data_IF_945581476245
#
_entry.id   IF_945581476245
#
_cell.length_a   1.000
_cell.length_b   1.000
_cell.length_c   1.000
_cell.angle_alpha   90.00
_cell.angle_beta   90.00
_cell.angle_gamma   90.00
#
_symmetry.space_group_name_H-M   'P 1'
#
loop_
_entity.id
_entity.type
_entity.pdbx_description
1 polymer ?
#
# COMPACT_ATOMS: atom_id res chain seq x y z
N UNK A 1 21.90 47.08 6.87
CA UNK A 1 21.79 48.71 7.04
C UNK A 1 22.02 48.58 8.66
N UNK A 2 23.15 48.28 9.28
CA UNK A 2 23.61 48.56 10.80
C UNK A 2 24.44 47.64 10.83
N UNK A 3 25.70 47.87 10.69
CA UNK A 3 26.71 47.44 10.94
C UNK A 3 27.58 46.23 10.37
N UNK A 4 28.21 46.43 8.91
CA UNK A 4 29.14 45.75 8.34
C UNK A 4 29.89 44.21 8.97
N UNK A 5 28.88 43.80 8.26
CA UNK A 5 30.01 41.90 7.88
C UNK A 5 29.84 42.35 6.17
N UNK A 6 31.11 42.77 6.07
CA UNK A 6 31.73 43.13 4.34
C UNK A 6 32.15 41.51 3.93
N UNK A 7 30.66 40.82 3.90
CA UNK A 7 30.79 39.56 3.04
C UNK A 7 31.06 40.54 1.19
N UNK A 8 32.47 40.67 0.79
CA UNK A 8 32.84 40.77 -0.65
C UNK A 8 32.04 40.12 -1.65
N UNK A 9 30.69 40.23 -1.48
CA UNK A 9 30.08 39.69 -3.05
C UNK A 9 29.96 41.02 -3.92
N UNK A 10 30.12 40.35 -5.39
CA UNK A 10 30.69 41.49 -6.14
C UNK A 10 29.18 42.08 -6.69
N UNK A 11 29.03 43.06 -7.65
CA UNK A 11 27.94 44.04 -7.42
C UNK A 11 26.82 43.51 -8.37
N UNK A 12 26.79 41.99 -8.71
CA UNK A 12 25.32 41.74 -9.74
C UNK A 12 24.68 40.98 -8.97
N UNK A 13 23.28 41.35 -8.61
CA UNK A 13 22.34 40.58 -7.98
C UNK A 13 22.66 39.17 -7.78
N UNK A 14 22.70 38.48 -6.84
CA UNK A 14 22.73 37.03 -6.38
C UNK A 14 21.13 36.14 -6.13
N UNK A 15 21.22 35.83 -6.99
CA UNK A 15 19.58 34.77 -7.04
C UNK A 15 19.89 33.46 -6.06
N UNK A 16 19.44 33.42 -5.07
CA UNK A 16 19.31 31.86 -4.37
C UNK A 16 18.62 31.10 -4.85
N UNK A 17 19.10 30.25 -5.00
CA UNK A 17 17.73 28.87 -5.55
C UNK A 17 17.16 27.96 -4.04
N UNK A 18 15.85 28.17 -3.93
CA UNK A 18 15.22 27.60 -2.60
C UNK A 18 14.39 26.59 -3.07
N UNK A 19 14.42 25.55 -2.67
CA UNK A 19 13.52 24.26 -3.41
C UNK A 19 12.36 23.99 -2.23
N UNK A 20 11.00 23.69 -2.75
CA UNK A 20 9.83 23.52 -2.24
C UNK A 20 9.21 24.58 -2.08
N UNK A 21 9.69 26.20 -2.31
CA UNK A 21 8.39 27.11 -1.81
C UNK A 21 7.81 27.32 -2.80
N UNK A 22 6.44 28.00 -2.89
CA UNK A 22 5.59 28.11 -4.16
C UNK A 22 5.72 30.04 -4.37
N UNK A 23 6.01 30.17 -5.70
CA UNK A 23 6.01 31.13 -6.50
C UNK A 23 5.28 31.96 -5.81
N UNK A 24 6.15 33.75 -5.58
CA UNK A 24 5.50 34.81 -5.22
C UNK A 24 5.02 34.97 -4.15
N UNK A 25 5.32 33.98 -3.13
CA UNK A 25 4.98 34.08 -1.49
C UNK A 25 6.21 35.40 -0.85
N UNK A 26 5.94 35.94 0.05
CA UNK A 26 6.63 36.86 0.67
C UNK A 26 7.38 36.15 1.95
N UNK A 27 8.60 35.66 1.71
CA UNK A 27 9.75 34.95 2.84
C UNK A 27 10.51 36.20 3.35
N UNK A 28 9.95 35.75 4.98
CA UNK A 28 10.98 36.71 5.73
C UNK A 28 12.29 36.01 5.88
N UNK A 29 13.14 36.66 5.70
CA UNK A 29 14.89 35.50 5.34
C UNK A 29 16.00 36.39 6.42
N UNK A 30 16.07 35.80 7.52
CA UNK A 30 17.24 36.35 7.85
C UNK A 30 18.71 35.43 7.98
N UNK A 31 19.53 35.58 8.11
CA UNK A 31 20.92 35.54 8.19
C UNK A 31 21.75 35.24 9.42
N UNK A 32 21.95 33.57 9.81
CA UNK A 32 22.93 33.99 11.29
C UNK A 32 24.10 33.68 10.78
N UNK A 33 25.07 33.77 11.26
CA UNK A 33 26.43 33.59 11.39
C UNK A 33 26.50 32.76 12.72
N UNK A 34 27.35 31.33 12.15
CA UNK A 34 27.61 30.80 13.31
C UNK A 34 29.42 30.44 12.99
N UNK A 35 30.20 30.21 13.94
CA UNK A 35 31.46 30.06 13.91
C UNK A 35 31.36 28.84 13.53
N UNK A 36 33.24 28.08 13.32
CA UNK A 36 33.49 26.83 13.06
C UNK A 36 32.82 25.64 14.13
N UNK A 37 32.77 26.32 14.69
CA UNK A 37 32.17 25.12 15.56
C UNK A 37 30.32 25.40 15.82
N UNK A 38 30.01 26.08 15.06
CA UNK A 38 28.55 26.26 14.88
C UNK A 38 27.30 27.11 15.79
N UNK A 39 28.45 27.61 16.47
CA UNK A 39 27.60 29.22 17.72
C UNK A 39 27.47 30.26 17.25
N UNK A 40 25.75 30.22 17.16
CA UNK A 40 25.47 31.37 16.51
C UNK A 40 26.41 32.97 17.51
N UNK A 41 26.73 33.13 16.89
CA UNK A 41 27.21 34.92 17.34
C UNK A 41 26.77 35.45 16.86
N UNK A 42 26.37 35.93 15.03
CA UNK A 42 25.71 36.83 15.22
C UNK A 42 24.45 36.66 14.45
N UNK A 43 23.54 37.61 14.53
CA UNK A 43 22.03 37.77 13.68
C UNK A 43 21.55 39.09 12.95
N UNK A 44 21.23 38.84 11.62
CA UNK A 44 20.86 39.95 10.79
C UNK A 44 19.05 40.03 11.10
N UNK A 45 18.61 41.71 10.86
CA UNK A 45 17.40 41.72 10.81
C UNK A 45 16.48 41.25 9.95
N UNK A 46 15.53 40.56 10.12
CA UNK A 46 14.45 40.07 9.18
C UNK A 46 14.38 40.73 8.02
N UNK A 47 14.60 40.11 6.27
CA UNK A 47 14.42 41.19 5.43
C UNK A 47 13.39 40.29 5.13
N UNK A 48 12.30 41.05 4.52
CA UNK A 48 11.21 40.16 3.62
C UNK A 48 11.77 40.02 2.14
N UNK A 49 11.50 39.37 1.25
CA UNK A 49 11.49 39.01 -0.34
C UNK A 49 10.90 37.99 -0.77
N UNK A 50 10.55 38.37 -2.17
CA UNK A 50 9.35 37.28 -2.65
C UNK A 50 10.01 36.20 -3.53
N UNK A 51 9.53 35.14 -3.28
CA UNK A 51 10.03 34.27 -3.92
C UNK A 51 9.59 34.17 -5.39
N UNK A 52 10.42 33.77 -6.48
CA UNK A 52 9.87 34.12 -7.86
C UNK A 52 10.47 32.90 -8.75
N UNK A 53 9.69 32.18 -9.54
CA UNK A 53 10.36 31.15 -10.35
C UNK A 53 11.64 30.95 -10.66
N UNK A 54 12.07 30.10 -10.93
CA UNK A 54 13.66 29.84 -11.37
C UNK A 54 13.36 29.71 -12.97
N UNK A 55 14.11 30.64 -13.14
CA UNK A 55 14.19 31.03 -14.73
C UNK A 55 14.05 30.30 -15.67
N UNK A 56 13.63 30.17 -17.09
CA UNK A 56 14.17 28.96 -17.74
C UNK A 56 15.19 29.05 -18.01
N UNK A 57 16.35 27.65 -18.62
CA UNK A 57 17.35 27.49 -18.78
C UNK A 57 17.78 28.30 -20.28
N UNK A 58 18.80 28.97 -20.48
CA UNK A 58 19.10 29.71 -21.67
C UNK A 58 20.27 28.75 -22.26
N UNK A 59 20.98 28.11 -23.37
CA UNK A 59 22.35 28.25 -23.76
C UNK A 59 23.12 29.31 -23.58
N UNK A 60 24.51 29.37 -23.01
CA UNK A 60 25.10 29.96 -22.37
C UNK A 60 25.09 30.46 -20.97
N UNK A 61 24.01 30.13 -20.29
CA UNK A 61 23.59 30.57 -18.90
C UNK A 61 24.55 30.17 -18.01
N UNK A 62 25.23 30.66 -17.30
CA UNK A 62 26.27 30.46 -15.74
C UNK A 62 25.70 29.47 -15.61
N UNK A 63 26.41 27.87 -15.00
CA UNK A 63 26.24 27.34 -14.02
C UNK A 63 25.90 27.83 -12.70
N UNK A 64 24.44 27.93 -12.38
CA UNK A 64 23.69 27.71 -11.05
C UNK A 64 24.04 26.64 -10.76
N UNK A 65 24.39 26.75 -9.16
CA UNK A 65 25.30 26.23 -8.12
C UNK A 65 23.29 25.94 -7.25
N UNK A 66 22.66 24.67 -6.36
CA UNK A 66 21.86 25.38 -5.34
C UNK A 66 22.51 25.41 -3.96
N UNK A 67 22.10 25.75 -2.92
CA UNK A 67 22.68 26.07 -1.48
C UNK A 67 23.19 24.64 -0.47
N UNK A 68 23.84 23.95 -1.91
CA UNK A 68 24.68 22.25 -1.58
C UNK A 68 25.79 22.78 -2.41
N UNK A 69 25.54 23.37 -3.54
CA UNK A 69 26.73 23.28 -4.52
C UNK A 69 26.73 22.60 -5.80
N UNK A 70 24.90 21.93 -5.86
CA UNK A 70 25.04 21.16 -7.09
C UNK A 70 24.48 21.66 -8.42
N UNK A 71 25.51 21.42 -9.43
CA UNK A 71 24.91 21.88 -10.82
C UNK A 71 24.12 21.55 -12.14
N UNK A 72 22.85 22.30 -11.93
CA UNK A 72 21.56 22.22 -12.53
C UNK A 72 22.03 21.66 -14.15
N UNK A 73 20.85 20.62 -13.97
CA UNK A 73 21.20 19.49 -15.25
C UNK A 73 21.65 18.02 -15.16
N UNK A 74 22.49 17.36 -14.43
CA UNK A 74 23.50 16.74 -14.50
C UNK A 74 22.61 15.62 -13.60
N UNK A 75 22.60 14.42 -13.92
CA UNK A 75 22.47 12.69 -12.58
C UNK A 75 23.38 12.64 -11.83
N UNK A 76 23.23 12.49 -10.28
CA UNK A 76 24.46 12.24 -9.69
C UNK A 76 25.29 11.57 -9.49
N UNK A 77 24.62 10.39 -9.94
CA UNK A 77 24.85 8.93 -9.86
C UNK A 77 25.04 8.39 -11.03
N UNK A 78 24.68 8.69 -12.49
CA UNK A 78 25.08 8.26 -13.46
C UNK A 78 25.82 9.05 -14.43
N UNK A 79 26.11 10.77 -14.37
CA UNK A 79 26.72 11.67 -14.87
C UNK A 79 26.11 11.66 -16.21
N UNK A 80 25.09 11.43 -16.77
CA UNK A 80 24.29 10.82 -17.66
C UNK A 80 23.57 13.15 -17.99
N UNK A 81 24.07 13.06 -19.19
CA UNK A 81 23.18 14.30 -19.59
C UNK A 81 21.92 14.21 -19.36
N UNK A 82 20.71 14.72 -18.82
CA UNK A 82 19.19 15.10 -18.88
C UNK A 82 19.20 15.46 -19.73
N UNK A 83 19.64 16.58 -21.10
CA UNK A 83 19.36 16.75 -21.99
C UNK A 83 20.28 16.92 -22.96
N UNK A 84 19.72 15.99 -24.23
CA UNK A 84 20.65 15.68 -25.26
C UNK A 84 20.37 16.57 -26.50
N UNK A 85 20.77 16.96 -27.24
CA UNK A 85 20.73 17.22 -28.56
C UNK A 85 20.85 16.91 -29.50
N UNK A 86 19.74 16.50 -30.76
CA UNK A 86 20.01 15.71 -31.51
C UNK A 86 19.37 16.79 -32.90
N UNK A 87 19.28 15.95 -34.16
CA UNK A 87 19.27 16.80 -35.40
C UNK A 87 17.59 17.42 -35.62
N UNK A 88 16.78 17.12 -34.71
CA UNK A 88 15.49 17.67 -34.38
C UNK A 88 15.04 18.14 -33.57
N UNK A 89 15.62 18.55 -32.30
CA UNK A 89 15.41 19.16 -31.42
C UNK A 89 16.33 18.62 -29.56
N UNK A 90 16.22 18.94 -28.81
CA UNK A 90 16.66 18.71 -27.52
C UNK A 90 15.30 17.87 -26.70
N UNK A 91 16.05 16.35 -26.90
CA UNK A 91 15.81 14.93 -26.39
C UNK A 91 15.58 14.95 -25.03
N UNK A 92 15.19 14.23 -24.09
CA UNK A 92 15.09 14.47 -22.60
C UNK A 92 15.37 12.51 -22.16
N UNK A 93 16.42 12.77 -21.27
CA UNK A 93 16.43 11.32 -20.63
C UNK A 93 16.30 11.25 -19.06
N UNK A 94 15.45 11.75 -18.66
CA UNK A 94 14.60 11.50 -17.22
C UNK A 94 12.96 11.91 -17.44
N UNK A 95 12.18 11.60 -16.19
CA UNK A 95 10.76 11.88 -16.03
C UNK A 95 10.75 12.84 -15.44
N UNK A 96 9.95 13.79 -16.06
CA UNK A 96 9.54 15.12 -15.85
C UNK A 96 8.37 15.29 -14.47
N UNK A 97 8.07 14.15 -14.38
CA UNK A 97 6.63 13.70 -13.28
C UNK A 97 7.57 13.70 -11.97
N UNK A 98 8.38 12.54 -11.92
CA UNK A 98 9.13 11.88 -10.80
C UNK A 98 10.45 12.88 -10.23
N UNK A 99 11.25 13.71 -11.38
CA UNK A 99 12.35 14.15 -11.38
C UNK A 99 13.66 12.77 -11.51
N UNK A 100 13.35 11.95 -11.53
CA UNK A 100 14.34 10.48 -11.86
C UNK A 100 14.81 10.01 -13.36
N UNK A 101 16.02 9.48 -13.11
CA UNK A 101 16.54 9.37 -14.44
C UNK A 101 15.65 8.21 -14.92
N UNK A 102 15.55 8.17 -16.40
CA UNK A 102 14.47 6.83 -17.26
C UNK A 102 15.98 5.71 -16.89
N UNK A 103 17.42 6.01 -16.78
CA UNK A 103 18.27 4.77 -17.01
C UNK A 103 18.62 4.18 -15.68
N UNK A 104 18.46 4.52 -14.58
CA UNK A 104 19.05 4.37 -13.36
C UNK A 104 18.14 4.77 -12.18
N UNK A 105 16.79 5.41 -12.51
CA UNK A 105 15.97 6.11 -11.35
C UNK A 105 16.51 6.84 -9.95
N UNK A 106 17.47 7.21 -10.55
CA UNK A 106 18.09 8.09 -9.46
C UNK A 106 17.80 9.75 -9.73
N UNK A 107 17.35 10.48 -8.40
CA UNK A 107 16.55 11.95 -9.07
C UNK A 107 17.81 12.63 -9.75
N UNK A 108 17.54 13.12 -10.60
CA UNK A 108 18.49 14.49 -11.35
C UNK A 108 17.58 15.78 -11.20
N UNK A 109 18.36 16.81 -11.20
CA UNK A 109 18.29 18.35 -10.68
C UNK A 109 17.79 18.69 -11.47
N UNK A 110 16.07 18.38 -12.25
CA UNK A 110 15.18 18.62 -12.64
C UNK A 110 14.07 19.35 -11.83
N UNK A 111 13.69 20.44 -11.76
CA UNK A 111 12.46 21.03 -11.65
C UNK A 111 11.73 21.75 -12.23
N UNK A 112 10.33 20.94 -12.56
CA UNK A 112 9.36 21.78 -12.66
C UNK A 112 8.09 21.13 -11.66
N UNK A 113 7.39 22.44 -10.94
CA UNK A 113 7.02 23.06 -10.28
C UNK A 113 6.44 22.00 -9.08
N UNK A 114 7.05 21.54 -7.43
CA UNK A 114 6.77 21.16 -6.60
C UNK A 114 5.00 20.84 -6.43
N UNK A 115 5.53 18.98 -5.58
CA UNK A 115 4.66 18.35 -4.64
C UNK A 115 5.35 18.08 -3.26
N UNK A 116 5.28 18.28 -1.30
CA UNK A 116 5.87 18.86 -0.42
C UNK A 116 5.62 17.53 -0.32
N UNK A 117 6.88 16.79 0.64
CA UNK A 117 6.37 15.83 1.72
C UNK A 117 7.48 16.40 2.87
N UNK A 118 6.89 15.68 4.03
CA UNK A 118 6.71 16.34 5.67
C UNK A 118 8.20 15.50 6.19
N UNK A 119 7.77 15.32 7.29
CA UNK A 119 9.40 15.65 8.59
C UNK A 119 9.60 13.99 9.09
N UNK A 120 10.74 13.90 9.44
CA UNK A 120 11.98 12.44 10.00
C UNK A 120 11.56 12.47 11.67
N UNK A 121 11.61 10.93 11.74
CA UNK A 121 11.37 9.68 12.63
C UNK A 121 12.02 9.85 13.91
N UNK A 122 11.77 9.63 15.37
CA UNK A 122 12.48 9.62 16.47
C UNK A 122 13.35 8.16 16.38
N UNK A 123 13.85 8.03 16.86
CA UNK A 123 14.46 5.93 16.94
C UNK A 123 13.89 5.24 17.88
N UNK A 124 13.65 4.62 16.96
CA UNK A 124 13.05 2.87 17.66
C UNK A 124 13.57 2.22 18.97
N UNK A 125 13.24 1.84 19.61
CA UNK A 125 13.54 0.86 20.56
C UNK A 125 13.65 -0.68 19.92
N UNK A 126 14.98 -1.48 20.11
CA UNK A 126 15.29 -2.34 19.44
C UNK A 126 14.07 -3.42 19.39
N UNK A 127 13.07 -3.65 17.93
CA UNK A 127 12.06 -4.68 18.24
C UNK A 127 12.75 -6.11 18.75
N UNK A 128 11.66 -6.61 19.53
CA UNK A 128 11.52 -7.79 20.09
C UNK A 128 12.29 -8.54 19.14
N UNK A 129 12.70 -9.94 18.81
CA UNK A 129 12.86 -10.48 17.85
C UNK A 129 12.01 -11.07 17.29
N UNK A 130 11.01 -11.20 16.51
CA UNK A 130 10.38 -12.03 15.50
C UNK A 130 10.70 -13.09 15.50
N UNK A 131 10.36 -14.44 16.27
CA UNK A 131 11.05 -15.87 16.00
C UNK A 131 10.85 -16.05 14.66
N UNK A 132 11.35 -15.61 13.51
CA UNK A 132 11.83 -15.85 12.26
C UNK A 132 13.12 -16.79 12.75
N UNK A 133 13.21 -18.05 13.53
CA UNK A 133 13.83 -19.62 13.39
C UNK A 133 14.17 -19.23 11.84
N UNK A 134 15.47 -19.75 11.48
CA UNK A 134 15.85 -19.90 10.58
C UNK A 134 15.20 -21.32 10.08
N UNK A 135 14.50 -21.82 9.71
CA UNK A 135 13.66 -22.94 9.22
C UNK A 135 13.29 -22.93 7.92
N UNK A 136 13.97 -23.62 7.49
CA UNK A 136 14.29 -24.36 6.65
C UNK A 136 12.64 -25.12 6.50
N UNK A 137 12.62 -25.10 5.43
CA UNK A 137 10.78 -25.05 4.60
C UNK A 137 9.97 -26.11 5.86
N UNK A 138 9.06 -25.61 5.98
CA UNK A 138 8.35 -26.26 7.74
C UNK A 138 7.62 -27.36 6.91
N UNK A 139 7.25 -28.14 7.35
CA UNK A 139 5.90 -29.42 7.04
C UNK A 139 5.09 -28.61 6.59
N UNK A 140 4.23 -28.54 5.54
CA UNK A 140 2.67 -28.43 5.63
C UNK A 140 2.12 -28.55 7.15
N UNK A 141 1.99 -29.90 7.69
CA UNK A 141 1.47 -30.00 8.57
C UNK A 141 1.78 -28.93 10.25
N UNK A 142 2.87 -28.91 10.27
CA UNK A 142 3.87 -27.90 11.06
C UNK A 142 2.92 -26.36 10.50
N UNK A 143 3.36 -26.08 9.29
CA UNK A 143 2.34 -24.84 9.45
C UNK A 143 0.70 -24.53 9.41
N UNK A 144 0.17 -25.41 9.00
CA UNK A 144 -1.23 -25.74 9.33
C UNK A 144 -1.20 -25.71 10.68
N UNK A 145 -0.81 -26.44 11.70
CA UNK A 145 -1.11 -26.26 13.05
C UNK A 145 -0.22 -24.90 13.58
N UNK A 146 0.43 -24.06 13.22
CA UNK A 146 0.64 -22.81 13.80
C UNK A 146 -0.10 -22.08 13.22
N UNK A 147 -0.77 -21.86 12.17
CA UNK A 147 -2.25 -21.28 11.24
C UNK A 147 -2.99 -21.14 12.36
N UNK A 148 -3.67 -22.64 13.27
CA UNK A 148 -4.53 -23.09 13.98
C UNK A 148 -4.54 -22.25 14.64
N UNK A 149 -3.62 -21.58 15.23
CA UNK A 149 -3.41 -20.82 16.34
C UNK A 149 -4.04 -19.36 16.50
N UNK A 150 -3.80 -18.93 14.99
CA UNK A 150 -4.25 -17.54 15.04
C UNK A 150 -5.43 -17.63 13.63
N UNK A 151 -6.42 -18.91 14.10
CA UNK A 151 -7.89 -19.10 13.03
C UNK A 151 -8.67 -18.82 14.02
N UNK A 152 -10.13 -19.04 13.93
CA UNK A 152 -10.79 -19.56 15.21
C UNK A 152 -11.13 -20.60 15.85
N UNK A 153 -11.31 -21.09 17.14
CA UNK A 153 -10.74 -22.36 17.52
C UNK A 153 -11.59 -23.66 17.60
N UNK A 154 -10.76 -24.49 17.47
CA UNK A 154 -11.75 -26.05 16.66
C UNK A 154 -12.88 -25.94 17.18
N UNK A 155 -13.39 -25.64 17.99
CA UNK A 155 -14.79 -25.75 18.82
C UNK A 155 -15.60 -24.59 18.75
N UNK A 156 -15.02 -23.43 17.88
CA UNK A 156 -15.64 -22.24 17.86
C UNK A 156 -17.12 -22.43 16.90
N UNK A 157 -18.66 -21.82 17.29
CA UNK A 157 -19.54 -22.37 17.07
C UNK A 157 -20.35 -21.12 16.22
N UNK A 158 -19.39 -20.05 16.54
CA UNK A 158 -19.75 -18.94 15.72
C UNK A 158 -18.55 -18.11 16.22
N UNK A 159 -18.93 -16.78 15.10
CA UNK A 159 -17.89 -15.67 14.93
C UNK A 159 -17.78 -14.89 16.76
N UNK A 160 -16.53 -14.40 17.14
CA UNK A 160 -16.40 -13.76 18.13
C UNK A 160 -16.87 -12.39 18.44
N UNK A 161 -17.53 -12.19 19.34
CA UNK A 161 -17.95 -10.66 19.29
C UNK A 161 -17.09 -9.90 20.47
N UNK A 162 -16.75 -8.27 19.44
CA UNK A 162 -15.68 -7.61 20.00
C UNK A 162 -16.72 -7.09 20.93
N UNK A 163 -16.19 -6.45 22.46
CA UNK A 163 -16.16 -6.21 23.36
C UNK A 163 -17.19 -4.67 23.68
N UNK A 164 -16.80 -3.52 22.29
CA UNK A 164 -17.53 -2.59 22.00
C UNK A 164 -18.11 -2.59 20.69
N UNK A 165 -18.93 -1.48 20.68
CA UNK A 165 -19.61 -1.29 19.51
C UNK A 165 -19.65 -0.60 18.77
N UNK A 166 -19.11 -0.78 17.17
CA UNK A 166 -18.70 0.43 16.42
C UNK A 166 -19.46 0.40 15.30
N UNK A 167 -19.42 2.01 15.45
CA UNK A 167 -20.51 2.70 14.12
C UNK A 167 -20.44 2.68 12.81
N UNK A 168 -19.09 2.52 12.49
CA UNK A 168 -18.59 3.06 11.46
C UNK A 168 -17.24 1.89 11.39
N UNK A 169 -17.50 1.55 9.59
CA UNK A 169 -16.57 0.61 9.33
C UNK A 169 -15.41 1.67 7.74
N UNK A 170 -14.27 1.58 8.18
CA UNK A 170 -13.88 2.47 7.03
C UNK A 170 -12.76 1.37 6.44
N UNK A 171 -12.75 1.02 5.05
CA UNK A 171 -12.08 0.41 3.94
C UNK A 171 -10.99 1.41 3.59
N UNK A 172 -9.57 0.36 3.92
CA UNK A 172 -8.62 0.95 2.86
C UNK A 172 -7.84 -0.27 2.42
N UNK A 173 -6.94 -0.30 1.28
CA UNK A 173 -5.83 -1.23 0.81
C UNK A 173 -5.17 -0.33 -0.27
N UNK A 174 -3.97 -1.20 -0.29
CA UNK A 174 -2.64 -0.37 -1.49
C UNK A 174 -1.91 0.50 -0.48
N UNK A 175 -1.94 0.72 0.87
CA UNK A 175 -1.54 1.89 1.10
C UNK A 175 0.26 2.13 1.24
N UNK A 176 0.86 1.40 1.13
CA UNK A 176 2.21 0.98 1.18
C UNK A 176 3.09 2.13 1.68
N UNK A 177 3.06 2.05 3.25
CA UNK A 177 3.36 3.09 4.44
C UNK A 177 4.94 2.95 4.12
N UNK A 178 5.86 2.32 3.82
CA UNK A 178 7.35 2.23 3.34
C UNK A 178 7.38 3.51 2.33
N UNK A 179 6.15 4.35 1.73
CA UNK A 179 6.25 5.19 0.85
C UNK A 179 6.35 6.72 2.01
N UNK A 180 7.24 7.17 2.12
CA UNK A 180 7.42 8.21 3.37
C UNK A 180 6.30 9.26 3.02
N UNK A 181 5.56 9.90 1.96
CA UNK A 181 4.60 10.37 1.97
C UNK A 181 2.97 9.57 2.32
N UNK A 182 3.20 8.40 2.21
CA UNK A 182 1.79 7.48 2.40
C UNK A 182 1.78 7.72 4.02
N UNK A 183 3.05 7.23 4.62
CA UNK A 183 3.09 7.25 6.09
C UNK A 183 3.13 8.78 6.53
N UNK A 184 3.74 9.65 6.42
CA UNK A 184 2.86 11.20 6.68
C UNK A 184 1.79 11.53 6.86
N UNK A 185 1.28 10.83 5.46
CA UNK A 185 -0.70 10.82 5.70
C UNK A 185 -0.92 9.92 6.57
N UNK A 186 -0.88 8.96 6.52
CA UNK A 186 -1.41 8.40 7.89
C UNK A 186 -1.12 8.82 9.81
N UNK A 187 0.23 9.63 9.45
CA UNK A 187 0.33 10.46 10.60
C UNK A 187 -0.15 11.65 11.22
N UNK A 188 -1.05 12.39 10.21
CA UNK A 188 -2.07 13.38 10.06
C UNK A 188 -3.38 12.59 9.90
N UNK A 189 -4.07 11.24 9.63
CA UNK A 189 -5.07 10.76 10.11
C UNK A 189 -5.97 11.40 10.80
N UNK A 190 -7.58 11.96 11.18
CA UNK A 190 -7.91 12.19 12.66
C UNK A 190 -7.95 10.91 13.34
N UNK A 191 -8.07 10.73 14.32
CA UNK A 191 -8.55 10.38 15.34
C UNK A 191 -9.70 9.61 15.15
N UNK A 192 -10.63 8.85 14.81
CA UNK A 192 -11.95 7.82 14.76
C UNK A 192 -12.26 6.86 15.50
N UNK A 193 -12.10 6.89 16.82
CA UNK A 193 -11.97 5.27 18.00
C UNK A 193 -13.28 4.82 17.88
N UNK A 194 -14.12 5.36 17.37
CA UNK A 194 -16.07 4.81 16.81
C UNK A 194 -15.72 3.95 16.10
N UNK A 195 -14.42 4.02 15.02
CA UNK A 195 -14.65 3.34 13.52
C UNK A 195 -13.53 2.09 13.44
N UNK A 196 -13.77 1.05 13.31
CA UNK A 196 -13.51 0.10 12.55
C UNK A 196 -12.54 0.45 11.11
N UNK A 197 -11.28 0.08 11.43
CA UNK A 197 -10.68 0.36 9.92
C UNK A 197 -10.19 -1.02 9.28
N UNK A 198 -10.85 -1.56 8.15
CA UNK A 198 -10.65 -2.54 6.59
C UNK A 198 -9.20 -2.36 6.38
N UNK A 199 -8.57 -3.36 6.36
CA UNK A 199 -7.27 -2.86 5.73
C UNK A 199 -6.53 -4.14 4.69
N UNK A 200 -7.21 -4.24 3.73
CA UNK A 200 -7.50 -4.80 2.38
C UNK A 200 -5.82 -4.89 2.14
N UNK A 201 -4.92 -5.57 2.81
CA UNK A 201 -3.93 -5.59 1.79
C UNK A 201 -2.91 -4.86 1.42
N UNK A 202 -1.32 -5.49 1.10
CA UNK A 202 -0.11 -4.25 0.64
C UNK A 202 -0.69 -2.58 1.67
N UNK A 203 0.09 -3.37 2.72
CA UNK A 203 0.45 -2.32 4.07
C UNK A 203 1.64 -1.93 4.02
N UNK A 204 2.77 -2.43 3.75
CA UNK A 204 4.03 -2.26 3.42
C UNK A 204 4.88 -3.55 3.67
N UNK A 205 5.60 -3.55 2.83
CA UNK A 205 6.67 -5.02 2.58
C UNK A 205 7.55 -4.97 3.76
N UNK A 206 8.11 -4.19 4.43
CA UNK A 206 8.80 -4.39 6.13
C UNK A 206 7.76 -4.75 6.97
N UNK A 207 7.94 -5.96 7.62
CA UNK A 207 7.38 -5.70 9.13
C UNK A 207 8.09 -4.99 10.12
N UNK A 208 8.70 -4.26 9.98
CA UNK A 208 8.95 -3.23 11.09
C UNK A 208 8.48 -2.23 10.63
N UNK A 209 8.03 -1.78 9.76
CA UNK A 209 7.25 -0.48 9.00
C UNK A 209 5.87 -1.00 9.11
N UNK A 210 5.24 -2.55 8.62
CA UNK A 210 4.22 -2.65 9.16
C UNK A 210 3.45 -2.87 10.94
N UNK A 211 4.39 -2.50 11.80
CA UNK A 211 4.50 -2.81 13.00
C UNK A 211 4.13 -1.01 12.93
N UNK A 212 5.06 -0.38 12.81
CA UNK A 212 4.66 0.96 12.99
C UNK A 212 3.51 1.88 12.74
N UNK A 213 2.88 0.95 11.46
CA UNK A 213 1.49 1.60 10.57
C UNK A 213 0.54 1.02 11.91
N UNK A 214 1.09 -0.55 12.12
CA UNK A 214 -0.31 -1.39 12.78
C UNK A 214 -0.48 -0.16 14.21
N UNK A 215 0.49 0.53 15.27
CA UNK A 215 0.47 0.90 16.31
C UNK A 215 0.28 2.48 15.79
N UNK A 216 0.61 3.08 14.77
CA UNK A 216 -0.46 4.25 14.48
C UNK A 216 -1.35 4.09 14.51
N UNK A 217 -2.01 3.45 14.02
CA UNK A 217 -3.35 3.17 13.70
C UNK A 217 -4.43 2.67 14.79
N UNK A 218 -3.57 1.62 15.44
CA UNK A 218 -4.01 1.23 16.57
C UNK A 218 -4.61 2.77 17.58
N UNK A 219 -3.56 3.75 17.27
CA UNK A 219 -4.13 5.14 18.21
C UNK A 219 -5.50 5.73 17.65
N UNK A 220 -5.68 5.48 16.24
CA UNK A 220 -6.68 6.15 15.31
C UNK A 220 -7.69 5.58 15.46
N UNK A 221 -7.92 4.54 15.27
CA UNK A 221 -9.24 3.88 14.97
C UNK A 221 -9.19 2.87 16.35
N UNK A 222 -10.33 2.15 16.37
CA UNK A 222 -10.74 1.67 17.41
C UNK A 222 -10.27 -0.16 17.18
N UNK A 223 -10.67 -0.84 16.34
CA UNK A 223 -9.71 -2.05 16.00
C UNK A 223 -9.80 -1.86 14.28
N UNK A 224 -8.83 -3.26 14.37
CA UNK A 224 -8.48 -2.82 12.74
C UNK A 224 -8.35 -4.39 12.85
N UNK A 225 -9.34 -4.64 11.20
CA UNK A 225 -8.91 -5.97 10.04
C UNK A 225 -7.75 -6.08 9.76
N UNK A 226 -7.48 -6.84 8.85
CA UNK A 226 -6.41 -6.99 8.05
C UNK A 226 -6.07 -8.40 7.29
N UNK A 227 -6.07 -8.43 6.32
CA UNK A 227 -5.54 -9.57 5.61
C UNK A 227 -3.72 -9.00 4.76
N UNK A 228 -3.32 -9.55 4.73
CA UNK A 228 -2.00 -9.74 4.20
C UNK A 228 -2.15 -9.83 2.53
N UNK A 229 -1.07 -8.72 1.96
CA UNK A 229 -0.78 -8.33 0.29
C UNK A 229 -0.17 -9.00 -0.30
N UNK A 230 0.18 -9.06 -1.86
CA UNK A 230 1.64 -9.96 -2.50
C UNK A 230 2.54 -8.66 -1.74
N UNK A 231 3.04 -7.48 -1.92
CA UNK A 231 3.95 -7.30 -1.05
C UNK A 231 4.38 -7.76 0.02
N UNK A 232 3.65 -7.81 1.05
CA UNK A 232 3.76 -8.24 2.20
C UNK A 232 4.43 -10.08 2.19
N UNK A 233 4.28 -10.85 1.33
CA UNK A 233 4.81 -11.89 0.99
C UNK A 233 6.09 -12.04 0.38
N UNK A 234 6.58 -11.08 -0.42
CA UNK A 234 7.99 -10.55 -0.51
C UNK A 234 9.31 -10.95 0.31
N UNK A 235 9.80 -12.10 -0.12
CA UNK A 235 11.05 -12.12 0.72
C UNK A 235 12.72 -11.95 -0.12
N UNK A 236 13.50 -11.54 1.16
CA UNK A 236 14.77 -11.75 0.62
C UNK A 236 15.65 -12.79 0.47
N UNK A 237 15.95 -13.38 -0.79
CA UNK A 237 16.84 -14.84 -0.83
C UNK A 237 17.94 -15.07 -0.10
N UNK A 238 18.53 -13.74 0.35
CA UNK A 238 19.57 -14.11 1.68
C UNK A 238 19.18 -14.31 2.65
N UNK A 239 18.25 -14.01 3.51
CA UNK A 239 17.20 -14.55 4.67
C UNK A 239 16.88 -15.79 4.44
N UNK A 240 16.81 -16.53 3.74
CA UNK A 240 16.32 -17.98 3.39
C UNK A 240 15.22 -18.22 4.15
N UNK A 241 13.99 -17.38 4.11
CA UNK A 241 12.96 -17.00 4.44
C UNK A 241 11.88 -17.63 3.32
N UNK A 242 10.89 -18.32 3.58
CA UNK A 242 9.88 -18.60 3.15
C UNK A 242 8.94 -17.41 2.68
N UNK A 243 8.02 -17.29 1.55
CA UNK A 243 6.57 -16.23 1.79
C UNK A 243 5.76 -16.79 2.97
N UNK A 244 5.69 -18.14 2.90
CA UNK A 244 4.81 -18.64 4.11
C UNK A 244 5.43 -17.78 5.48
N UNK A 245 6.95 -18.28 5.92
CA UNK A 245 7.24 -18.02 6.83
C UNK A 245 6.90 -16.53 7.68
N UNK A 246 7.14 -15.95 6.22
CA UNK A 246 6.70 -14.21 6.64
C UNK A 246 5.16 -14.03 6.46
N UNK A 247 4.28 -14.62 6.03
CA UNK A 247 2.69 -14.93 6.33
C UNK A 247 2.83 -14.96 7.29
N UNK A 248 3.24 -16.28 8.18
CA UNK A 248 3.28 -16.98 9.56
C UNK A 248 3.56 -15.57 10.53
N UNK A 249 4.56 -14.81 10.67
CA UNK A 249 5.41 -13.85 10.98
C UNK A 249 3.81 -12.34 10.97
N UNK A 250 3.47 -12.03 9.99
CA UNK A 250 2.54 -10.94 9.97
C UNK A 250 1.21 -11.34 10.50
N UNK A 251 0.85 -12.75 10.82
CA UNK A 251 -0.13 -13.10 12.14
C UNK A 251 0.17 -12.95 13.64
N UNK A 252 1.36 -13.37 13.65
CA UNK A 252 1.86 -13.37 14.85
C UNK A 252 1.84 -12.05 15.32
N UNK A 253 2.49 -10.90 14.16
CA UNK A 253 2.44 -8.96 14.63
C UNK A 253 1.32 -8.67 14.79
N UNK A 254 0.29 -9.38 13.71
CA UNK A 254 -0.61 -9.20 13.92
C UNK A 254 -1.55 -9.28 15.89
N UNK A 255 -2.02 -10.60 15.95
CA UNK A 255 -2.17 -10.87 17.52
C UNK A 255 -1.57 -10.45 18.11
N UNK A 256 -0.06 -10.20 18.60
CA UNK A 256 0.88 -9.16 19.33
C UNK A 256 -0.13 -7.68 19.66
N UNK A 257 -0.39 -7.05 18.42
CA UNK A 257 -0.69 -6.07 18.39
C UNK A 257 -2.48 -5.65 18.63
N UNK A 258 -2.82 -6.79 18.88
CA UNK A 258 -4.44 -7.00 18.80
C UNK A 258 -4.98 -6.21 17.06
N UNK A 259 -4.54 -7.02 15.88
CA UNK A 259 -5.06 -6.40 14.98
C UNK A 259 -5.61 -8.35 14.00
N UNK A 260 -7.21 -7.84 14.33
CA UNK A 260 -7.88 -8.83 13.79
C UNK A 260 -7.71 -9.38 12.19
N UNK A 261 -6.98 -10.56 12.18
CA UNK A 261 -6.90 -11.46 10.81
C UNK A 261 -8.30 -12.67 10.88
N UNK A 262 -8.98 -12.42 12.00
CA UNK A 262 -9.61 -13.87 12.04
C UNK A 262 -10.91 -12.97 12.03
N UNK A 263 -12.33 -13.27 11.94
CA UNK A 263 -13.65 -12.67 11.89
C UNK A 263 -14.00 -12.10 13.56
N UNK A 264 -15.27 -10.96 13.21
CA UNK A 264 -15.51 -11.10 14.60
C UNK A 264 -17.06 -10.11 13.75
N UNK A 265 -17.94 -10.14 15.17
CA UNK A 265 -19.09 -9.17 15.27
C UNK A 265 -18.37 -8.00 15.61
N UNK A 266 -18.30 -6.63 14.92
CA UNK A 266 -18.17 -5.37 15.07
C UNK A 266 -19.34 -4.82 16.11
N UNK A 267 -20.55 -4.78 15.23
CA UNK A 267 -21.80 -4.18 16.08
C UNK A 267 -22.64 -5.89 16.44
N UNK A 268 -23.81 -5.61 16.92
CA UNK A 268 -25.31 -6.69 16.81
C UNK A 268 -25.52 -6.78 15.19
N UNK A 269 -25.34 -5.51 14.50
CA UNK A 269 -25.66 -5.82 13.28
C UNK A 269 -24.82 -5.56 12.38
N UNK A 270 -23.56 -6.30 12.65
CA UNK A 270 -22.44 -6.01 11.57
C UNK A 270 -21.25 -7.06 12.12
N UNK A 271 -20.59 -7.80 10.97
CA UNK A 271 -19.93 -8.78 11.01
C UNK A 271 -18.04 -8.58 10.42
N UNK A 272 -17.15 -8.28 10.60
CA UNK A 272 -16.12 -8.34 9.75
C UNK A 272 -15.45 -9.84 9.47
N UNK A 273 -15.38 -10.21 8.03
CA UNK A 273 -14.75 -11.21 7.81
C UNK A 273 -13.28 -11.14 7.05
N UNK A 274 -12.30 -11.22 7.56
CA UNK A 274 -10.70 -11.33 6.79
C UNK A 274 -10.91 -13.09 5.96
N UNK A 275 -10.71 -12.78 4.60
CA UNK A 275 -10.75 -13.75 3.86
C UNK A 275 -9.28 -13.60 3.39
N UNK A 276 -8.09 -14.61 3.59
CA UNK A 276 -6.89 -14.76 2.90
C UNK A 276 -7.02 -15.15 1.67
N UNK A 277 -6.14 -14.51 0.39
CA UNK A 277 -6.09 -15.39 -0.96
C UNK A 277 -5.38 -15.35 -1.64
N UNK A 278 -4.84 -15.62 -2.80
CA UNK A 278 -4.00 -15.25 -4.36
C UNK A 278 -5.20 -15.38 -5.29
N UNK A 279 -4.07 -15.71 -6.42
CA UNK A 279 -4.70 -15.13 -8.04
C UNK A 279 -4.47 -16.63 -8.31
N UNK A 280 -5.49 -17.29 -9.47
CA UNK A 280 -5.11 -18.03 -10.65
C UNK A 280 -5.23 -17.11 -11.55
N UNK A 281 -4.87 -18.01 -12.94
CA UNK A 281 -5.17 -17.44 -14.23
C UNK A 281 -6.70 -17.42 -14.81
N UNK A 282 -8.01 -17.69 -14.20
CA UNK A 282 -9.19 -18.20 -14.43
C UNK A 282 -10.37 -16.70 -13.87
N UNK A 283 -9.67 -15.62 -13.61
CA UNK A 283 -10.39 -15.00 -13.48
C UNK A 283 -11.38 -14.11 -14.50
N UNK A 284 -10.75 -14.00 -15.50
CA UNK A 284 -11.37 -13.10 -17.13
C UNK A 284 -11.53 -14.12 -17.79
N UNK A 285 -12.67 -14.61 -18.41
CA UNK A 285 -13.48 -15.29 -19.51
C UNK A 285 -11.88 -15.52 -20.84
N UNK A 286 -11.65 -16.26 -21.13
CA UNK A 286 -10.91 -17.13 -22.30
C UNK A 286 -9.72 -16.28 -21.91
N UNK A 287 -9.03 -15.96 -20.97
CA UNK A 287 -7.78 -15.50 -21.07
C UNK A 287 -7.14 -17.10 -20.47
N UNK A 288 -6.15 -16.74 -20.62
CA UNK A 288 -4.98 -18.42 -20.57
C UNK A 288 -3.71 -17.75 -20.64
N UNK A 289 -2.63 -18.20 -19.18
CA UNK A 289 -1.38 -17.66 -19.05
C UNK A 289 -0.50 -18.35 -19.94
N UNK A 290 -0.02 -17.21 -21.14
CA UNK A 290 1.42 -17.26 -21.63
C UNK A 290 2.20 -17.86 -20.85
N UNK A 291 2.74 -19.02 -20.38
CA UNK A 291 4.00 -19.08 -19.47
C UNK A 291 5.00 -19.03 -19.97
N UNK A 292 5.39 -18.08 -21.29
CA UNK A 292 6.69 -17.30 -21.69
C UNK A 292 6.65 -15.79 -21.53
N UNK A 293 6.02 -15.68 -20.20
CA UNK A 293 5.01 -14.23 -20.28
C UNK A 293 5.47 -13.67 -18.70
N UNK A 294 6.09 -12.17 -18.67
CA UNK A 294 6.80 -12.02 -17.16
C UNK A 294 6.57 -12.51 -15.78
N UNK A 295 7.54 -12.92 -15.57
CA UNK A 295 7.34 -13.07 -14.08
C UNK A 295 6.79 -12.40 -12.92
N UNK A 296 5.73 -12.34 -12.59
CA UNK A 296 5.11 -11.58 -11.12
C UNK A 296 5.42 -11.98 -10.13
N UNK A 297 5.51 -11.46 -9.01
CA UNK A 297 5.42 -11.56 -7.81
C UNK A 297 6.83 -12.96 -7.56
N UNK A 298 7.79 -12.13 -8.25
CA UNK A 298 9.16 -13.34 -8.43
C UNK A 298 9.90 -13.14 -6.93
N UNK A 299 9.59 -12.15 -6.27
CA UNK A 299 10.31 -11.88 -4.99
C UNK A 299 10.02 -13.08 -3.58
N UNK A 300 8.44 -13.52 -4.15
CA UNK A 300 7.83 -14.37 -3.28
C UNK A 300 8.91 -16.10 -3.35
N UNK A 301 8.90 -16.69 -2.69
CA UNK A 301 9.55 -18.06 -2.28
C UNK A 301 8.20 -18.65 -1.56
N UNK A 302 8.12 -20.07 -2.51
CA UNK A 302 6.96 -21.21 -1.91
C UNK A 302 7.30 -21.98 -1.25
N UNK A 303 7.28 -22.92 -0.22
CA UNK A 303 7.91 -24.75 -0.15
C UNK A 303 7.02 -25.37 -1.05
N UNK A 304 7.78 -26.21 -1.59
CA UNK A 304 7.73 -27.42 -2.51
C UNK A 304 6.16 -28.18 -1.91
N UNK A 305 5.78 -28.22 -0.72
CA UNK A 305 4.51 -28.74 -0.18
C UNK A 305 3.71 -27.90 -0.47
N UNK A 306 3.72 -26.69 -1.15
CA UNK A 306 2.46 -26.04 -1.44
C UNK A 306 2.05 -25.72 -3.16
N UNK A 307 3.87 -25.77 -3.32
CA UNK A 307 3.97 -25.74 -4.67
C UNK A 307 3.35 -26.70 -5.67
N UNK A 308 3.65 -28.10 -4.88
CA UNK A 308 4.08 -29.49 -5.43
C UNK A 308 5.98 -29.37 -5.91
N UNK A 309 6.29 -30.26 -6.66
CA UNK A 309 7.22 -30.19 -7.37
C UNK A 309 8.20 -29.28 -8.45
N UNK A 310 7.11 -27.90 -8.39
CA UNK A 310 7.66 -27.20 -9.14
C UNK A 310 8.67 -25.83 -8.83
N UNK A 311 8.46 -25.07 -9.92
CA UNK A 311 9.60 -23.70 -9.81
C UNK A 311 8.83 -23.09 -8.32
N UNK A 312 9.94 -22.96 -7.25
CA UNK A 312 9.40 -22.41 -5.91
C UNK A 312 9.25 -20.89 -6.16
N UNK A 313 9.81 -20.32 -6.96
CA UNK A 313 10.12 -19.03 -7.53
C UNK A 313 8.08 -18.62 -8.38
N UNK A 314 7.62 -19.44 -8.80
CA UNK A 314 6.66 -19.38 -9.37
C UNK A 314 5.74 -19.04 -8.71
N UNK A 315 5.50 -17.50 -8.55
CA UNK A 315 4.02 -17.38 -7.58
C UNK A 315 2.55 -17.71 -7.70
N UNK A 316 2.58 -17.98 -9.17
CA UNK A 316 1.46 -18.33 -10.68
C UNK A 316 0.74 -19.54 -10.65
N UNK A 317 1.57 -20.16 -9.16
CA UNK A 317 1.37 -21.76 -9.17
C UNK A 317 -0.25 -21.63 -8.76
N UNK A 318 -1.57 -22.43 -9.09
CA UNK A 318 -2.48 -22.45 -8.32
C UNK A 318 -2.84 -23.12 -7.47
N UNK A 319 -1.75 -23.80 -6.67
CA UNK A 319 -1.94 -24.38 -5.31
C UNK A 319 -1.14 -23.57 -4.27
N UNK A 320 -0.66 -22.54 -4.77
CA UNK A 320 -0.44 -21.31 -3.69
C UNK A 320 -2.07 -20.53 -3.56
N UNK A 321 -3.14 -20.44 -4.60
CA UNK A 321 -4.02 -19.98 -4.99
C UNK A 321 -4.95 -20.92 -3.38
N UNK A 322 -5.01 -22.28 -3.86
CA UNK A 322 -5.78 -23.41 -2.92
C UNK A 322 -5.35 -23.63 -1.67
N UNK A 323 -3.95 -22.99 -1.45
CA UNK A 323 -3.51 -23.43 0.17
C UNK A 323 -3.94 -22.28 1.05
N UNK A 324 -4.16 -20.89 0.49
CA UNK A 324 -5.04 -19.58 0.97
C UNK A 324 -6.38 -20.07 1.39
N UNK A 325 -7.07 -20.39 0.14
CA UNK A 325 -8.45 -20.97 -0.22
C UNK A 325 -9.16 -21.81 1.45
N UNK A 326 -7.99 -23.02 1.72
CA UNK A 326 -8.19 -23.77 2.05
C UNK A 326 -8.12 -23.28 3.75
N UNK A 327 -7.26 -21.97 3.93
CA UNK A 327 -7.23 -21.32 5.29
C UNK A 327 -8.22 -20.97 5.73
N UNK A 328 -9.40 -20.80 4.53
CA UNK A 328 -10.20 -20.00 5.19
C UNK A 328 -11.80 -20.63 5.42
N UNK A 329 -11.50 -21.77 5.27
CA UNK A 329 -12.71 -23.05 5.41
C UNK A 329 -13.59 -22.96 6.53
N UNK A 330 -12.68 -22.72 7.71
CA UNK A 330 -13.16 -22.52 9.12
C UNK A 330 -14.00 -21.56 9.29
N UNK A 331 -13.45 -20.14 8.64
CA UNK A 331 -13.90 -19.36 9.26
C UNK A 331 -15.68 -19.10 8.40
N UNK A 332 -15.14 -19.64 7.13
CA UNK A 332 -17.03 -19.91 6.30
C UNK A 332 -17.84 -20.75 6.69
N UNK A 333 -16.77 -22.06 7.67
CA UNK A 333 -17.76 -22.95 8.16
C UNK A 333 -18.93 -22.30 9.61
N UNK A 334 -17.99 -21.62 10.29
CA UNK A 334 -18.38 -20.98 11.92
C UNK A 334 -19.14 -19.48 11.49
N UNK A 335 -19.34 -19.19 9.92
CA UNK A 335 -20.32 -17.84 9.18
C UNK A 335 -21.70 -18.07 9.91
N UNK A 336 -22.13 -16.42 10.51
CA UNK A 336 -23.67 -16.83 10.46
C UNK A 336 -24.46 -17.54 9.43
N UNK A 337 -25.42 -18.29 9.97
CA UNK A 337 -26.37 -18.60 8.77
C UNK A 337 -27.34 -17.95 8.36
N UNK A 338 -27.80 -16.75 9.63
CA UNK A 338 -28.73 -15.81 9.09
C UNK A 338 -27.95 -14.40 7.84
N UNK A 339 -26.66 -15.03 7.83
CA UNK A 339 -26.18 -13.83 7.10
C UNK A 339 -26.12 -14.44 5.55
N UNK A 340 -25.76 -15.85 5.37
CA UNK A 340 -25.81 -16.64 4.22
C UNK A 340 -27.29 -16.81 3.51
N UNK A 341 -28.31 -16.98 4.42
CA UNK A 341 -29.95 -17.05 3.95
C UNK A 341 -30.31 -15.55 3.29
N UNK A 342 -29.95 -14.59 4.37
CA UNK A 342 -30.18 -12.96 3.85
C UNK A 342 -29.49 -12.90 2.44
N UNK A 343 -28.49 -13.21 1.49
CA UNK A 343 -27.88 -13.28 0.79
C UNK A 343 -28.91 -14.18 -0.67
N UNK A 344 -28.82 -15.38 -0.13
CA UNK A 344 -29.60 -16.25 -0.92
C UNK A 344 -31.15 -15.34 -1.19
N UNK A 345 -31.62 -15.25 -0.62
CA UNK A 345 -32.69 -14.75 -0.57
C UNK A 345 -32.55 -13.47 -1.32
N UNK A 346 -31.79 -12.16 -1.79
CA UNK A 346 -31.77 -11.24 -2.46
C UNK A 346 -30.82 -11.81 -3.82
N UNK A 347 -30.35 -12.42 -3.70
CA UNK A 347 -30.05 -13.40 -4.80
C UNK A 347 -30.95 -14.15 -5.82
N UNK A 348 -31.71 -14.78 -5.16
CA UNK A 348 -33.33 -15.50 -5.58
C UNK A 348 -34.21 -14.17 -6.45
N UNK A 349 -34.35 -12.98 -5.82
CA UNK A 349 -35.10 -12.05 -6.22
C UNK A 349 -34.42 -11.39 -7.04
N UNK A 350 -33.16 -11.24 -7.20
CA UNK A 350 -32.35 -10.45 -8.31
C UNK A 350 -32.42 -11.04 -9.47
N UNK A 351 -32.72 -11.00 -10.79
CA UNK A 351 -33.14 -11.29 -12.15
C UNK A 351 -32.25 -12.23 -12.23
N UNK A 352 -32.43 -13.20 -13.11
CA UNK A 352 -31.46 -13.92 -13.45
C UNK A 352 -31.03 -13.04 -14.84
N UNK A 353 -29.31 -13.50 -14.76
CA UNK A 353 -28.45 -13.01 -16.20
C UNK A 353 -29.12 -13.20 -17.39
N UNK A 354 -29.76 -14.67 -17.58
CA UNK A 354 -30.14 -14.79 -18.59
C UNK A 354 -31.54 -14.22 -19.53
N UNK A 355 -32.14 -13.35 -18.63
CA UNK A 355 -33.65 -12.66 -18.26
C UNK A 355 -33.31 -11.76 -18.76
N UNK A 356 -31.94 -10.96 -19.07
CA UNK A 356 -31.60 -9.62 -19.50
C UNK A 356 -30.78 -9.23 -20.98
N UNK A 357 -32.21 -9.29 -22.02
CA UNK A 357 -31.99 -9.16 -22.99
C UNK A 357 -31.37 -7.38 -23.50
N UNK A 358 -31.61 -6.51 -22.54
CA UNK A 358 -30.64 -5.44 -23.05
C UNK A 358 -30.04 -5.16 -21.62
N UNK A 359 -28.82 -4.45 -21.61
CA UNK A 359 -28.40 -3.66 -20.81
C UNK A 359 -28.85 -1.78 -20.86
N UNK A 360 -29.45 -1.54 -19.77
CA UNK A 360 -30.19 -0.05 -19.73
C UNK A 360 -28.78 0.90 -19.85
N UNK A 361 -28.90 1.80 -20.70
CA UNK A 361 -27.80 2.83 -21.20
C UNK A 361 -27.66 3.61 -20.06
N UNK A 362 -27.01 3.79 -19.01
CA UNK A 362 -27.10 4.74 -17.62
C UNK A 362 -28.02 4.27 -17.14
N UNK A 363 -28.53 3.73 -16.05
CA UNK A 363 -29.54 3.45 -14.94
C UNK A 363 -29.61 5.27 -13.84
N UNK A 364 -29.83 6.07 -14.34
CA UNK A 364 -30.43 7.14 -13.15
C UNK A 364 -31.64 7.04 -12.46
N UNK A 365 -30.98 6.27 -11.16
CA UNK A 365 -31.92 5.87 -10.52
C UNK A 365 -31.98 4.52 -9.70
N UNK A 366 -31.00 5.13 -9.02
CA UNK A 366 -30.43 3.96 -7.67
C UNK A 366 -30.95 3.79 -6.00
N UNK A 367 -32.57 4.26 -6.37
CA UNK A 367 -33.43 4.49 -5.07
C UNK A 367 -34.28 3.47 -4.75
N UNK A 368 -33.91 1.78 -5.12
CA UNK A 368 -34.54 0.73 -4.49
C UNK A 368 -33.12 -0.13 -4.13
N UNK A 369 -32.84 0.27 -3.16
CA UNK A 369 -31.42 -0.71 -2.43
C UNK A 369 -32.24 -1.03 -1.80
N UNK A 370 -32.33 -2.62 -1.45
CA UNK A 370 -33.36 -3.55 -0.91
C UNK A 370 -32.55 -3.18 0.88
N UNK A 371 -33.78 -2.91 1.55
CA UNK A 371 -33.20 -3.07 3.41
C UNK A 371 -32.03 -3.94 3.75
N UNK A 372 -31.19 -3.31 4.24
CA UNK A 372 -30.30 -3.93 4.70
C UNK A 372 -30.20 -5.36 5.52
N UNK A 373 -29.82 -6.43 5.15
CA UNK A 373 -30.23 -7.42 5.67
C UNK A 373 -29.78 -7.42 7.12
N UNK A 374 -30.92 -8.02 8.15
CA UNK A 374 -30.86 -7.89 9.88
C UNK A 374 -28.99 -8.25 10.23
N UNK A 375 -28.23 -8.90 9.37
CA UNK A 375 -26.74 -8.63 9.72
C UNK A 375 -26.14 -8.66 8.39
N UNK A 376 -25.05 -7.03 8.68
CA UNK A 376 -24.02 -7.08 7.59
C UNK A 376 -22.97 -8.01 7.36
N UNK A 377 -22.56 -8.72 6.87
CA UNK A 377 -21.61 -9.36 6.65
C UNK A 377 -20.20 -8.44 5.86
N UNK A 378 -19.17 -7.55 6.07
CA UNK A 378 -18.50 -7.00 5.72
C UNK A 378 -17.33 -7.99 5.42
N UNK A 379 -16.73 -8.92 4.31
CA UNK A 379 -15.29 -9.68 3.79
C UNK A 379 -14.75 -8.89 3.24
N UNK A 380 -13.06 -9.53 3.40
CA UNK A 380 -12.15 -8.90 2.22
C UNK A 380 -11.44 -9.55 2.28
N UNK A 381 -10.18 -9.61 1.01
CA UNK A 381 -9.41 -9.66 0.61
C UNK A 381 -8.74 -8.85 0.81
N UNK A 382 -7.60 -9.59 -0.48
CA UNK A 382 -6.44 -8.23 -0.81
C UNK A 382 -6.65 -8.49 -2.53
N UNK A 383 -6.76 -10.08 -3.11
CA UNK A 383 -7.17 -10.30 -4.58
C UNK A 383 -8.35 -10.16 -5.04
N UNK A 384 -8.58 -9.67 -6.05
CA UNK A 384 -10.08 -9.13 -6.53
C UNK A 384 -11.01 -10.33 -7.11
N UNK A 385 -12.11 -10.00 -6.07
CA UNK A 385 -13.05 -11.27 -6.59
C UNK A 385 -13.70 -11.84 -7.76
N UNK A 386 -13.84 -11.09 -8.40
CA UNK A 386 -14.70 -10.79 -9.91
C UNK A 386 -14.06 -10.01 -10.62
N UNK A 387 -14.27 -10.51 -11.82
CA UNK A 387 -13.69 -9.83 -13.37
C UNK A 387 -14.55 -8.89 -13.55
N UNK A 388 -15.70 -8.11 -13.03
CA UNK A 388 -16.89 -6.79 -13.32
C UNK A 388 -15.50 -5.61 -12.69
N UNK A 389 -14.82 -5.96 -11.01
CA UNK A 389 -14.40 -5.41 -10.94
C UNK A 389 -13.04 -4.88 -10.94
N UNK A 390 -12.56 -5.70 -12.31
CA UNK A 390 -10.84 -5.45 -12.30
C UNK A 390 -11.32 -5.01 -14.18
N UNK A 391 -11.20 -3.09 -14.12
CA UNK A 391 -11.19 -2.20 -15.24
C UNK A 391 -9.79 -2.60 -15.85
N UNK A 392 -8.79 -3.37 -15.93
CA UNK A 392 -7.04 -3.02 -15.98
C UNK A 392 -6.91 -3.55 -17.42
N UNK A 393 -5.25 -3.64 -17.20
CA UNK A 393 -5.04 -4.19 -18.86
C UNK A 393 -5.16 -5.63 -18.77
N UNK A 394 -5.53 -6.60 -20.25
CA UNK A 394 -5.82 -7.83 -20.30
C UNK A 394 -4.11 -8.59 -19.72
N UNK A 395 -2.85 -8.19 -19.95
CA UNK A 395 -2.09 -8.80 -19.46
C UNK A 395 -1.67 -8.69 -17.88
N UNK A 396 -2.40 -7.85 -16.88
CA UNK A 396 -2.41 -8.40 -15.68
C UNK A 396 -3.31 -9.51 -15.35
N UNK A 397 -4.30 -9.86 -15.92
CA UNK A 397 -5.42 -10.65 -15.66
C UNK A 397 -5.46 -11.84 -14.70
N UNK A 398 -4.01 -12.19 -15.03
CA UNK A 398 -3.50 -13.84 -14.99
C UNK A 398 -2.73 -13.79 -13.39
N UNK A 399 -2.99 -12.56 -12.77
CA UNK A 399 -2.47 -12.45 -11.43
C UNK A 399 -3.34 -10.94 -10.33
N UNK A 400 -4.49 -10.96 -10.82
CA UNK A 400 -5.43 -9.95 -10.40
C UNK A 400 -6.27 -10.35 -9.11
N UNK A 401 -6.21 -11.98 -9.15
CA UNK A 401 -7.16 -12.70 -8.30
C UNK A 401 -7.66 -13.85 -9.01
N UNK A 402 -8.65 -14.24 -8.48
CA UNK A 402 -9.53 -15.78 -8.96
C UNK A 402 -11.18 -15.55 -8.83
N UNK A 403 -11.57 -16.26 -8.89
CA UNK A 403 -13.14 -16.53 -9.00
C UNK A 403 -13.52 -17.06 -7.68
N UNK A 404 -12.90 -18.42 -7.42
CA UNK A 404 -12.44 -18.82 -5.69
C UNK A 404 -12.87 -18.01 -4.40
N UNK A 405 -12.43 -16.96 -4.86
CA UNK A 405 -12.62 -15.47 -3.60
C UNK A 405 -13.58 -15.30 -3.83
N UNK A 406 -14.48 -14.94 -4.94
CA UNK A 406 -15.73 -15.05 -5.18
C UNK A 406 -16.77 -16.20 -4.48
N UNK A 407 -16.66 -16.86 -4.74
CA UNK A 407 -17.56 -18.32 -3.84
C UNK A 407 -16.98 -18.16 -2.56
N UNK A 408 -16.00 -17.58 -2.17
CA UNK A 408 -15.50 -17.93 -0.70
C UNK A 408 -16.44 -16.49 -0.42
N UNK A 409 -16.65 -15.37 -0.41
CA UNK A 409 -17.11 -14.54 -0.17
C UNK A 409 -18.87 -14.68 -0.29
N UNK A 410 -19.43 -15.60 -1.06
CA UNK A 410 -21.09 -15.98 -0.90
C UNK A 410 -21.51 -17.01 -0.08
N UNK A 411 -20.20 -17.75 0.31
CA UNK A 411 -20.11 -18.68 1.23
C UNK A 411 -20.39 -18.03 2.89
N UNK A 412 -19.43 -17.11 2.85
CA UNK A 412 -19.61 -16.17 4.28
C UNK A 412 -20.93 -15.58 4.38
N UNK A 413 -21.55 -15.35 3.74
CA UNK A 413 -22.96 -14.21 3.56
C UNK A 413 -22.70 -12.88 3.16
N UNK A 414 -21.06 -12.73 2.72
CA UNK A 414 -21.39 -11.08 2.67
C UNK A 414 -22.33 -10.50 1.57
N UNK A 415 -22.30 -9.42 2.19
CA UNK A 415 -23.49 -8.51 1.74
C UNK A 415 -22.10 -7.01 1.03
N UNK A 416 -21.19 -6.88 1.66
CA UNK A 416 -20.21 -6.03 1.24
C UNK A 416 -18.91 -6.75 1.31
N UNK A 417 -17.86 -6.51 0.22
CA UNK A 417 -16.58 -7.04 -0.12
C UNK A 417 -15.71 -6.08 0.05
N UNK A 418 -14.65 -5.73 0.05
CA UNK A 418 -13.38 -5.05 0.48
C UNK A 418 -12.63 -5.52 -0.32
N UNK A 419 -11.52 -5.04 -0.92
CA UNK A 419 -10.91 -5.75 -2.22
C UNK A 419 -10.09 -4.73 -1.96
N UNK A 420 -8.39 -5.31 -2.25
CA UNK A 420 -7.04 -4.13 -2.87
C UNK A 420 -6.75 -4.72 -4.74
N UNK A 421 -5.63 -4.32 -5.13
CA UNK A 421 -4.19 -5.17 -5.85
C UNK A 421 -5.12 -4.58 -7.06
N UNK A 422 -5.86 -3.85 -6.95
CA UNK A 422 -6.78 -2.96 -8.59
C UNK A 422 -6.29 -1.79 -8.98
N UNK A 423 -5.17 -1.25 -8.44
CA UNK A 423 -4.09 -0.11 -8.45
C UNK A 423 -4.42 0.94 -9.98
#
# INVERSE_FOLDING_TARGET
KGDDINLKCPPNRRIMMVHDLPTSCEVKLRFLLRDDQGTVFAVSKWVAAQTADVPEYKEGDELQTDLMGNPRGKCAQCRCQAYVPDNEGVGQNFDLTDQRCLRCGYNVAAHELVKPAEPEKKPKPPPEPLLLDKAIALPKETLMRRWQAFDCPPDAKEWPRLGKQYREVVAWSDLHADMGQNMEHLERLPEAPEAVLVLAGDLATSLEIMESSFRLLKHKFGEIFYVPGNHELWVSKKEGLSSVHKFLAILELCERLGVHTRPAFVSDECAVCPLFSWYKDNLVDGFTRDKANIPFDIQTQWPWDITGRGDTNDAQQHEIADFFAALNERRIQVAPAEAVEALQRTTRETVKYEDVEEWPAKADGFDDVPPPPPLTVVSMSHFVPRQECYPGPRRLCGVMGCREIEDQVRRVGASCHVFGHSH
#
